data_IF_555957498253
#
_entry.id   IF_555957498253
#
_cell.length_a   1.000
_cell.length_b   1.000
_cell.length_c   1.000
_cell.angle_alpha   90.00
_cell.angle_beta   90.00
_cell.angle_gamma   90.00
#
_symmetry.space_group_name_H-M   'P 1'
#
loop_
_entity.id
_entity.type
_entity.pdbx_description
1 polymer ?
#
# COMPACT_ATOMS: atom_id res chain seq x y z
N UNK A 1 -22.32 -3.44 51.02
CA UNK A 1 -23.12 -2.60 50.79
C UNK A 1 -23.11 -1.55 49.47
N UNK A 2 -23.83 -1.45 48.76
CA UNK A 2 -23.64 -0.45 47.33
C UNK A 2 -24.65 0.92 48.37
N UNK A 3 -24.17 2.15 48.11
CA UNK A 3 -24.51 3.60 48.03
C UNK A 3 -25.68 3.48 47.61
N UNK A 4 -26.73 3.99 47.60
CA UNK A 4 -28.20 4.20 46.72
C UNK A 4 -27.88 5.49 46.12
N UNK A 5 -28.47 5.71 45.34
CA UNK A 5 -28.68 6.70 44.52
C UNK A 5 -28.40 9.04 45.47
N UNK A 6 -29.50 8.27 46.16
CA UNK A 6 -30.15 9.35 47.34
C UNK A 6 -28.64 9.65 48.12
N UNK A 7 -27.99 8.29 48.85
CA UNK A 7 -26.37 8.33 49.53
C UNK A 7 -25.56 9.12 48.66
N UNK A 8 -25.44 8.72 47.33
CA UNK A 8 -24.00 9.44 46.77
C UNK A 8 -24.39 10.75 46.46
N UNK A 9 -25.73 11.61 45.96
CA UNK A 9 -26.20 12.53 45.53
C UNK A 9 -26.12 13.53 47.43
N UNK A 10 -26.30 12.79 48.36
CA UNK A 10 -26.00 13.67 49.78
C UNK A 10 -24.52 13.97 49.97
N UNK A 11 -23.77 12.99 49.87
CA UNK A 11 -22.56 13.05 49.85
C UNK A 11 -21.39 13.76 49.15
N UNK A 12 -22.20 13.89 47.77
CA UNK A 12 -21.84 15.33 46.98
C UNK A 12 -21.87 16.43 47.49
N UNK A 13 -23.13 16.79 47.84
CA UNK A 13 -23.72 18.34 48.47
C UNK A 13 -22.79 18.52 49.77
N UNK A 14 -22.05 17.38 50.20
CA UNK A 14 -21.43 17.81 51.69
C UNK A 14 -19.80 17.77 51.40
N UNK A 15 -19.72 17.89 49.61
CA UNK A 15 -18.13 17.85 49.51
C UNK A 15 -17.62 19.38 49.80
N UNK A 16 -16.60 19.04 50.33
CA UNK A 16 -15.57 20.53 50.31
C UNK A 16 -15.31 20.80 48.81
N UNK A 17 -15.48 22.84 48.98
CA UNK A 17 -15.59 23.39 47.65
C UNK A 17 -14.29 22.80 46.65
N UNK A 18 -12.97 22.66 47.13
CA UNK A 18 -11.76 22.13 46.90
C UNK A 18 -11.80 20.80 45.60
N UNK A 19 -12.64 19.91 46.53
CA UNK A 19 -13.13 18.83 45.55
C UNK A 19 -14.30 18.50 45.00
N UNK A 20 -15.16 19.67 45.17
CA UNK A 20 -16.33 19.99 44.53
C UNK A 20 -15.71 20.21 42.76
N UNK A 21 -14.85 21.48 43.07
CA UNK A 21 -14.62 21.86 41.92
C UNK A 21 -13.79 20.89 40.90
N UNK A 22 -12.57 19.87 41.95
CA UNK A 22 -11.97 19.22 41.09
C UNK A 22 -13.05 17.84 40.64
N UNK A 23 -14.07 17.34 41.07
CA UNK A 23 -14.97 16.39 40.46
C UNK A 23 -15.84 16.97 39.65
N UNK A 24 -16.29 18.58 39.64
CA UNK A 24 -16.33 19.08 38.52
C UNK A 24 -15.88 19.04 37.05
N UNK A 25 -13.84 19.60 37.31
CA UNK A 25 -13.03 19.28 36.43
C UNK A 25 -13.17 18.17 35.81
N UNK A 26 -13.39 17.00 36.32
CA UNK A 26 -12.93 15.38 36.07
C UNK A 26 -14.50 15.17 35.43
N UNK A 27 -15.38 15.62 35.63
CA UNK A 27 -16.63 15.55 34.90
C UNK A 27 -16.16 15.74 33.62
N UNK A 28 -16.12 17.43 33.42
CA UNK A 28 -16.06 18.05 32.50
C UNK A 28 -14.74 17.63 31.75
N UNK A 29 -13.36 16.98 32.07
CA UNK A 29 -12.89 16.27 31.24
C UNK A 29 -13.08 14.90 30.61
N UNK A 30 -13.92 14.22 31.58
CA UNK A 30 -14.49 12.87 31.11
C UNK A 30 -15.58 12.96 29.98
N UNK A 31 -16.21 14.13 30.29
CA UNK A 31 -16.90 14.19 29.07
C UNK A 31 -16.72 14.82 28.03
N UNK A 32 -15.81 15.45 27.62
CA UNK A 32 -14.72 16.02 26.72
C UNK A 32 -14.24 14.61 26.15
N UNK A 33 -13.95 14.12 26.89
CA UNK A 33 -12.87 12.23 26.67
C UNK A 33 -14.05 11.56 25.76
N UNK A 34 -15.17 11.71 26.29
CA UNK A 34 -16.18 10.61 25.93
C UNK A 34 -16.97 11.63 24.61
N UNK A 35 -17.00 12.45 24.49
CA UNK A 35 -17.35 13.54 23.34
C UNK A 35 -16.75 13.26 22.75
N UNK A 36 -15.25 13.76 22.64
CA UNK A 36 -13.99 13.46 21.40
C UNK A 36 -13.87 12.14 21.26
N UNK A 37 -14.81 10.94 21.16
CA UNK A 37 -14.47 9.84 21.24
C UNK A 37 -13.25 8.70 21.24
N UNK A 38 -13.31 8.52 22.53
CA UNK A 38 -12.06 8.12 22.87
C UNK A 38 -11.67 6.49 22.49
N UNK A 39 -10.71 6.65 21.30
CA UNK A 39 -10.70 5.38 19.89
C UNK A 39 -11.26 5.37 18.88
N UNK A 40 -12.58 6.12 18.96
CA UNK A 40 -13.76 6.16 17.30
C UNK A 40 -13.43 6.92 16.69
N UNK A 41 -12.11 7.82 16.72
CA UNK A 41 -11.48 8.48 15.17
C UNK A 41 -11.39 6.84 14.46
N UNK A 42 -11.35 7.08 12.85
CA UNK A 42 -11.48 6.61 11.66
C UNK A 42 -9.69 6.47 11.89
N UNK A 43 -9.35 5.58 12.05
CA UNK A 43 -7.34 5.39 11.77
C UNK A 43 -7.23 5.59 10.42
N UNK A 44 -6.62 6.68 9.73
CA UNK A 44 -6.16 6.20 8.33
C UNK A 44 -4.69 6.16 8.12
N UNK A 45 -4.42 5.90 7.02
CA UNK A 45 -2.98 5.78 6.88
C UNK A 45 -2.10 7.46 7.24
N UNK A 46 -2.96 8.12 7.13
CA UNK A 46 -2.03 9.27 7.98
C UNK A 46 -1.37 9.54 9.31
N UNK A 47 -2.02 8.64 10.24
CA UNK A 47 -1.70 8.31 11.82
C UNK A 47 -0.62 7.57 11.74
N UNK A 48 -0.19 6.86 10.83
CA UNK A 48 0.79 6.04 11.22
C UNK A 48 2.35 7.08 10.71
N UNK A 49 2.39 7.35 11.48
CA UNK A 49 3.56 9.17 11.43
C UNK A 49 4.97 8.45 10.92
N UNK A 50 4.79 7.19 11.56
CA UNK A 50 6.69 6.55 11.17
C UNK A 50 6.61 5.66 10.23
N UNK A 51 5.50 5.95 9.32
CA UNK A 51 5.77 5.51 7.84
C UNK A 51 6.11 5.96 6.99
N UNK A 52 6.70 5.36 6.03
CA UNK A 52 7.45 6.42 4.72
C UNK A 52 6.12 6.92 4.08
N UNK A 53 6.47 7.72 2.93
CA UNK A 53 5.88 7.80 1.56
C UNK A 53 5.47 6.96 0.68
N UNK A 54 5.93 5.94 0.86
CA UNK A 54 6.07 4.88 -0.29
C UNK A 54 4.86 3.57 0.54
N UNK A 55 5.39 3.14 1.83
CA UNK A 55 4.74 2.54 2.54
C UNK A 55 3.16 3.40 2.95
N UNK A 56 3.04 4.48 3.12
CA UNK A 56 1.23 5.22 3.13
C UNK A 56 0.51 4.73 1.69
N UNK A 57 1.47 5.14 0.91
CA UNK A 57 1.18 4.89 -0.91
C UNK A 57 0.93 3.57 -1.41
N UNK A 58 1.47 2.51 -0.71
CA UNK A 58 0.60 0.79 -0.55
C UNK A 58 -0.71 0.84 0.25
N UNK A 59 -0.51 1.07 1.45
CA UNK A 59 -1.59 1.39 2.31
C UNK A 59 -2.99 1.76 1.85
N UNK A 60 -2.91 2.87 0.67
CA UNK A 60 -3.66 3.19 0.16
C UNK A 60 -3.97 2.90 -1.19
N UNK A 61 -3.25 1.88 -1.84
CA UNK A 61 -3.04 1.74 -3.74
C UNK A 61 -4.54 0.74 -3.56
N UNK A 62 -5.41 1.76 -4.26
CA UNK A 62 -6.66 0.87 -5.00
C UNK A 62 -6.68 0.18 -6.21
N UNK A 63 -5.30 -0.83 -6.03
CA UNK A 63 -5.00 -2.13 -6.58
C UNK A 63 -3.57 -2.62 -7.06
N UNK A 64 -3.45 -3.90 -7.19
CA UNK A 64 -2.24 -4.28 -7.14
C UNK A 64 -1.24 -3.76 -8.06
N UNK A 65 -1.94 -2.98 -9.12
CA UNK A 65 -1.16 -2.67 -10.24
C UNK A 65 -0.06 -1.26 -9.44
N UNK A 66 -1.49 -0.38 -8.81
CA UNK A 66 -0.98 0.63 -8.31
C UNK A 66 0.03 0.29 -7.13
N UNK A 67 -0.29 -0.58 -6.20
CA UNK A 67 0.95 -0.50 -4.98
C UNK A 67 2.37 -1.25 -5.71
N UNK A 68 2.39 -1.80 -6.99
CA UNK A 68 3.41 -2.57 -7.36
C UNK A 68 4.18 -0.84 -8.36
N UNK A 69 3.64 -0.05 -8.58
CA UNK A 69 3.98 0.83 -9.27
C UNK A 69 4.60 1.80 -8.09
N UNK A 70 3.77 1.76 -6.88
CA UNK A 70 4.19 2.47 -5.55
C UNK A 70 5.77 2.31 -4.97
N UNK A 71 5.83 0.58 -5.26
CA UNK A 71 7.38 0.07 -5.02
C UNK A 71 8.46 0.39 -6.21
N UNK A 72 7.81 0.81 -6.97
CA UNK A 72 9.00 0.62 -8.10
C UNK A 72 9.31 -0.72 -9.12
N UNK A 73 8.18 -1.70 -8.60
CA UNK A 73 7.99 -2.88 -9.25
C UNK A 73 7.97 -2.65 -11.19
N UNK A 74 8.54 -3.77 -11.90
CA UNK A 74 8.76 -3.59 -12.99
C UNK A 74 7.28 -4.38 -13.60
N UNK A 75 6.89 -4.43 -14.67
CA UNK A 75 5.36 -5.00 -15.20
C UNK A 75 5.77 -6.73 -14.99
N UNK A 76 4.45 -6.82 -14.82
CA UNK A 76 4.55 -8.19 -14.98
C UNK A 76 3.80 -9.32 -15.84
N UNK A 77 3.80 -8.34 -17.00
CA UNK A 77 3.02 -8.61 -18.62
C UNK A 77 4.14 -8.74 -19.39
N UNK A 78 3.62 -9.37 -20.58
CA UNK A 78 4.19 -9.65 -21.57
C UNK A 78 4.13 -8.11 -22.58
N UNK A 79 5.38 -8.23 -23.21
CA UNK A 79 5.44 -6.96 -24.32
C UNK A 79 4.85 -7.05 -25.39
N UNK A 80 3.81 -6.20 -25.73
CA UNK A 80 3.13 -6.05 -26.78
C UNK A 80 3.89 -4.58 -28.00
N UNK A 81 3.25 -4.43 -28.98
CA UNK A 81 3.51 -2.85 -30.15
C UNK A 81 2.75 -1.99 -29.28
N UNK A 82 1.94 -2.17 -28.08
CA UNK A 82 1.34 -0.94 -27.55
C UNK A 82 2.20 -0.78 -25.97
N UNK A 83 2.48 -1.39 -25.51
CA UNK A 83 3.06 -1.23 -24.82
C UNK A 83 4.46 -2.13 -23.88
N UNK A 84 4.80 -1.46 -23.30
CA UNK A 84 6.29 -2.39 -22.21
C UNK A 84 5.73 -3.49 -21.79
N UNK A 85 6.66 -4.29 -21.59
CA UNK A 85 6.55 -5.34 -20.86
C UNK A 85 8.05 -6.66 -20.58
N UNK A 86 7.66 -7.74 -20.42
CA UNK A 86 8.55 -9.02 -20.13
C UNK A 86 8.18 -9.56 -21.84
N UNK A 87 10.28 -9.83 -21.84
CA UNK A 87 10.45 -10.89 -22.80
C UNK A 87 10.54 -12.08 -22.73
N UNK A 88 11.00 -13.11 -23.36
CA UNK A 88 11.52 -14.24 -23.15
C UNK A 88 12.74 -14.24 -23.62
N UNK A 89 14.10 -14.64 -22.88
CA UNK A 89 15.38 -14.76 -23.48
C UNK A 89 15.59 -15.81 -25.08
N UNK A 90 15.63 -15.19 -26.16
CA UNK A 90 15.79 -15.51 -27.45
C UNK A 90 16.44 -17.45 -27.35
N UNK A 91 16.58 -18.19 -28.28
CA UNK A 91 17.33 -18.94 -28.55
C UNK A 91 18.33 -19.10 -29.18
N UNK A 92 19.36 -19.50 -28.43
CA UNK A 92 21.06 -19.11 -28.63
C UNK A 92 21.35 -19.18 -30.58
N UNK A 93 21.68 -18.19 -30.97
CA UNK A 93 21.81 -18.19 -32.64
C UNK A 93 23.70 -18.59 -32.57
N UNK A 94 23.82 -19.84 -33.34
CA UNK A 94 25.11 -19.67 -33.52
C UNK A 94 25.69 -19.21 -34.50
N UNK A 95 27.33 -18.95 -34.63
CA UNK A 95 27.63 -17.84 -35.55
C UNK A 95 27.71 -18.33 -36.88
N UNK A 96 27.13 -17.55 -37.76
CA UNK A 96 27.48 -17.40 -38.93
C UNK A 96 28.56 -17.65 -39.54
N UNK A 97 28.10 -19.37 -40.58
CA UNK A 97 29.21 -19.91 -41.32
C UNK A 97 29.26 -19.59 -42.85
N UNK A 98 28.31 -18.59 -42.97
CA UNK A 98 28.14 -18.40 -44.65
C UNK A 98 29.05 -17.89 -45.41
N UNK A 99 29.34 -18.40 -46.61
CA UNK A 99 30.54 -17.84 -47.54
C UNK A 99 30.10 -17.32 -48.60
N UNK A 100 28.37 -17.36 -48.70
CA UNK A 100 27.87 -16.74 -49.53
C UNK A 100 26.75 -15.55 -49.20
N UNK A 101 25.83 -14.92 -50.06
CA UNK A 101 24.49 -14.20 -49.77
C UNK A 101 23.64 -15.07 -49.52
N UNK A 102 23.15 -16.45 -50.08
CA UNK A 102 22.14 -17.44 -49.41
C UNK A 102 22.49 -17.83 -48.50
N UNK A 103 23.45 -18.69 -48.01
CA UNK A 103 24.05 -18.99 -46.47
C UNK A 103 23.91 -17.75 -45.55
N UNK A 104 24.11 -16.25 -45.67
CA UNK A 104 23.58 -15.24 -44.82
C UNK A 104 22.13 -15.16 -44.66
N UNK A 105 21.23 -15.07 -46.18
CA UNK A 105 20.23 -14.73 -45.92
C UNK A 105 19.69 -16.04 -44.79
N UNK A 106 20.05 -17.41 -45.16
CA UNK A 106 19.33 -18.49 -44.64
C UNK A 106 19.34 -18.14 -43.05
N UNK A 107 20.79 -17.81 -42.38
CA UNK A 107 21.24 -17.72 -41.19
C UNK A 107 20.16 -16.66 -40.61
N UNK A 108 20.77 -15.47 -40.98
CA UNK A 108 19.37 -14.39 -40.62
C UNK A 108 18.11 -14.52 -40.77
N UNK A 109 17.41 -15.13 -41.54
CA UNK A 109 15.95 -16.02 -41.46
C UNK A 109 15.70 -16.98 -39.84
N UNK A 110 17.10 -17.76 -39.62
CA UNK A 110 16.86 -18.59 -38.06
C UNK A 110 16.70 -17.44 -38.15
N UNK A 111 17.36 -16.64 -37.41
CA UNK A 111 17.71 -15.62 -36.36
C UNK A 111 16.25 -14.88 -36.17
N UNK A 112 15.65 -14.58 -36.79
CA UNK A 112 14.47 -13.77 -36.91
C UNK A 112 13.17 -14.51 -36.46
N UNK A 113 12.95 -15.98 -36.91
CA UNK A 113 12.78 -16.98 -36.38
C UNK A 113 12.58 -16.87 -35.13
N UNK A 114 13.69 -17.58 -34.25
CA UNK A 114 14.28 -17.43 -33.11
C UNK A 114 13.22 -15.94 -32.09
N UNK A 115 13.89 -14.94 -32.72
CA UNK A 115 13.45 -13.50 -32.15
C UNK A 115 11.89 -13.59 -31.79
N UNK A 116 11.43 -14.15 -33.11
CA UNK A 116 9.54 -14.38 -32.94
C UNK A 116 9.19 -15.25 -32.44
N UNK A 117 10.16 -16.35 -31.96
CA UNK A 117 9.17 -17.55 -31.04
C UNK A 117 9.38 -16.98 -29.58
N UNK A 118 10.41 -15.89 -29.48
CA UNK A 118 10.76 -15.60 -28.59
C UNK A 118 10.18 -14.13 -27.63
N UNK A 119 8.88 -13.52 -28.62
CA UNK A 119 8.14 -12.85 -28.61
C UNK A 119 9.27 -11.11 -28.71
N UNK A 120 10.16 -10.83 -29.28
CA UNK A 120 10.86 -9.83 -29.38
C UNK A 120 10.59 -9.20 -30.46
N UNK A 121 10.16 -9.75 -31.09
CA UNK A 121 9.52 -9.43 -32.98
C UNK A 121 8.21 -9.79 -33.13
N UNK A 122 7.04 -8.88 -33.38
CA UNK A 122 5.99 -10.17 -34.09
C UNK A 122 5.96 -9.46 -35.88
#
# INVERSE_FOLDING_TARGET
MALTPSEVALRLNSLPSDQARALTQLFEKLIDDVAAGGGSGTVTSNDITDATATGKSVLTSASAAAARTAIGAAPTTVATTAAAGLVKMAATQANSTATDVAGLVTDFNALLAKLKTAGLMA
#
